data_IF_388727656099
#
_entry.id   IF_388727656099
#
_cell.length_a   1.000
_cell.length_b   1.000
_cell.length_c   1.000
_cell.angle_alpha   90.00
_cell.angle_beta   90.00
_cell.angle_gamma   90.00
#
_symmetry.space_group_name_H-M   'P 1'
#
loop_
_entity.id
_entity.type
_entity.pdbx_description
1 polymer ?
#
# COMPACT_ATOMS: atom_id res chain seq x y z
N UNK A 1 2.04 -30.64 39.88
CA UNK A 1 2.86 -29.70 39.57
C UNK A 1 2.13 -28.87 38.41
N UNK A 2 1.86 -28.14 39.56
CA UNK A 2 0.86 -26.64 38.45
C UNK A 2 1.44 -26.03 37.91
N UNK A 3 1.02 -25.73 36.72
CA UNK A 3 1.22 -25.51 35.07
C UNK A 3 1.42 -23.76 34.74
N UNK A 4 1.84 -23.02 37.00
CA UNK A 4 2.09 -22.02 36.87
C UNK A 4 2.97 -20.82 36.00
N UNK A 5 4.02 -21.76 35.25
CA UNK A 5 4.98 -20.75 35.06
C UNK A 5 4.35 -20.17 33.38
N UNK A 6 3.64 -20.64 32.58
CA UNK A 6 3.76 -19.61 31.64
C UNK A 6 2.79 -18.47 31.52
N UNK A 7 1.82 -18.46 32.23
CA UNK A 7 1.11 -17.51 32.41
C UNK A 7 1.92 -16.05 33.33
N UNK A 8 2.99 -16.57 34.29
CA UNK A 8 3.29 -15.91 34.75
C UNK A 8 4.33 -15.05 34.07
N UNK A 9 5.21 -15.59 32.94
CA UNK A 9 5.98 -15.17 32.23
C UNK A 9 5.25 -14.94 30.76
N UNK A 10 4.40 -14.58 30.82
CA UNK A 10 3.31 -13.79 29.82
C UNK A 10 3.31 -12.67 30.35
N UNK A 11 2.49 -12.33 31.41
CA UNK A 11 2.29 -10.95 32.60
C UNK A 11 3.95 -10.54 32.83
N UNK A 12 4.78 -11.07 32.80
CA UNK A 12 6.22 -10.29 32.66
C UNK A 12 6.44 -9.86 31.69
N UNK A 13 6.43 -10.94 30.70
CA UNK A 13 6.47 -10.34 28.94
C UNK A 13 5.88 -8.67 28.74
N UNK A 14 4.57 -8.50 29.48
CA UNK A 14 3.49 -7.76 29.02
C UNK A 14 3.69 -6.45 30.02
N UNK A 15 3.64 -6.48 31.02
CA UNK A 15 4.46 -5.72 32.03
C UNK A 15 5.76 -5.19 31.47
N UNK A 16 7.05 -5.81 30.53
CA UNK A 16 8.02 -5.48 30.30
C UNK A 16 7.65 -4.29 29.22
N UNK A 17 6.53 -4.97 28.37
CA UNK A 17 6.54 -3.94 27.41
C UNK A 17 5.81 -2.80 27.60
N UNK A 18 4.71 -2.76 28.15
CA UNK A 18 4.26 -1.71 29.43
C UNK A 18 5.19 -0.84 29.60
N UNK A 19 6.25 -1.09 30.38
CA UNK A 19 7.09 -0.15 30.97
C UNK A 19 7.97 0.26 29.73
N UNK A 20 8.66 -0.60 28.61
CA UNK A 20 9.02 0.07 27.60
C UNK A 20 8.15 0.96 27.16
N UNK A 21 7.50 0.83 26.67
CA UNK A 21 6.36 1.79 26.51
C UNK A 21 5.84 3.08 26.77
N UNK A 22 5.81 2.87 28.27
CA UNK A 22 5.81 4.78 29.31
C UNK A 22 7.23 4.94 29.48
N UNK A 23 8.36 3.81 29.62
CA UNK A 23 9.30 4.59 29.45
C UNK A 23 10.01 5.37 28.12
N UNK A 24 9.38 4.85 26.85
CA UNK A 24 9.37 5.43 25.44
C UNK A 24 9.09 6.85 25.70
N UNK A 25 7.54 6.71 26.33
CA UNK A 25 6.82 8.20 26.27
C UNK A 25 7.57 9.10 27.43
N UNK A 26 8.24 8.54 28.42
CA UNK A 26 8.72 9.45 29.70
C UNK A 26 9.77 10.22 29.29
N UNK A 27 10.59 9.07 28.29
CA UNK A 27 12.06 9.61 27.44
C UNK A 27 12.19 10.81 26.71
N UNK A 28 10.84 10.72 25.69
CA UNK A 28 9.92 11.71 24.61
C UNK A 28 9.84 12.85 25.66
N UNK A 29 9.64 13.07 26.84
CA UNK A 29 9.90 14.71 27.49
C UNK A 29 11.23 15.16 27.53
N UNK A 30 11.60 14.34 27.23
CA UNK A 30 13.51 14.81 27.46
C UNK A 30 14.45 15.32 26.16
N UNK A 31 13.59 15.79 25.12
CA UNK A 31 14.29 16.53 24.10
C UNK A 31 13.32 17.84 24.11
N UNK A 32 12.22 18.24 24.56
CA UNK A 32 11.66 19.47 24.22
C UNK A 32 11.64 19.70 25.36
N UNK A 33 12.40 19.25 26.84
CA UNK A 33 12.42 20.48 27.77
C UNK A 33 13.32 21.24 27.65
N UNK A 34 14.17 21.42 26.53
CA UNK A 34 15.37 21.85 26.15
C UNK A 34 14.75 23.16 25.44
N UNK A 35 13.60 23.46 25.18
CA UNK A 35 12.86 24.28 24.48
C UNK A 35 11.78 25.16 25.54
N UNK A 36 11.93 26.45 25.88
CA UNK A 36 11.10 27.42 27.06
C UNK A 36 10.02 26.59 26.96
N UNK A 37 9.13 26.69 28.20
CA UNK A 37 7.67 26.25 28.13
C UNK A 37 7.09 27.13 27.75
N UNK A 38 6.52 26.89 26.48
CA UNK A 38 5.87 27.72 25.65
C UNK A 38 4.58 26.60 25.61
N UNK A 39 3.58 26.73 26.38
CA UNK A 39 2.28 26.09 25.94
C UNK A 39 1.84 24.78 25.36
N UNK A 40 1.80 23.29 26.22
CA UNK A 40 1.86 22.38 25.80
C UNK A 40 1.02 23.00 24.23
N UNK A 41 1.40 22.27 23.38
CA UNK A 41 1.02 22.86 21.93
C UNK A 41 -0.54 21.50 21.72
N UNK A 42 -1.56 22.23 21.64
CA UNK A 42 -2.72 21.31 21.64
C UNK A 42 -2.08 21.13 19.74
N UNK A 43 -2.71 19.44 19.83
CA UNK A 43 -2.41 19.29 17.85
C UNK A 43 -2.80 19.88 17.16
N UNK A 44 -2.71 20.21 16.05
CA UNK A 44 -3.19 20.83 15.18
C UNK A 44 -3.75 19.74 13.67
N UNK A 45 -5.28 19.78 13.16
CA UNK A 45 -5.48 19.02 12.22
C UNK A 45 -4.53 19.57 11.04
N UNK A 46 -4.28 18.78 10.33
CA UNK A 46 -3.69 18.83 8.95
C UNK A 46 -4.87 19.52 7.58
N UNK A 47 -4.72 20.17 7.15
CA UNK A 47 -5.39 21.02 5.67
C UNK A 47 -5.88 19.78 5.06
N UNK A 48 -6.75 20.02 4.39
CA UNK A 48 -7.69 19.20 3.42
C UNK A 48 -6.43 18.57 2.55
N UNK A 49 -5.50 19.54 1.72
CA UNK A 49 -5.01 19.39 0.96
C UNK A 49 -3.51 18.69 1.42
N UNK A 50 -3.02 18.53 2.53
CA UNK A 50 -2.30 18.04 3.05
C UNK A 50 -2.68 16.28 3.94
N UNK A 51 -4.18 15.95 4.11
CA UNK A 51 -4.78 14.57 4.08
C UNK A 51 -5.00 14.24 2.63
N UNK A 52 -5.26 14.77 1.64
CA UNK A 52 -4.90 13.88 0.33
C UNK A 52 -3.91 13.84 -0.32
N UNK A 53 -2.72 14.66 -0.15
CA UNK A 53 -1.25 14.07 -0.33
C UNK A 53 -0.67 12.54 0.43
N UNK A 54 -1.01 12.64 1.97
CA UNK A 54 -0.94 11.44 2.84
C UNK A 54 -1.71 10.20 2.19
N UNK A 55 -2.97 10.26 2.03
CA UNK A 55 -3.50 9.59 1.34
C UNK A 55 -3.40 8.90 -0.11
N UNK A 56 -2.99 9.37 -0.64
CA UNK A 56 -2.25 8.92 -2.02
C UNK A 56 -1.02 8.53 -2.24
N UNK A 57 -0.27 9.07 -0.68
CA UNK A 57 0.86 8.18 -0.71
C UNK A 57 0.96 6.97 0.40
N UNK A 58 -0.27 6.80 1.14
CA UNK A 58 -0.79 5.94 1.61
C UNK A 58 -1.58 4.45 0.32
N UNK A 59 -1.46 5.48 -0.77
CA UNK A 59 -2.44 4.51 -1.71
C UNK A 59 -1.22 3.75 -2.66
N UNK A 60 0.00 4.43 -2.61
CA UNK A 60 0.76 4.34 -3.42
C UNK A 60 1.80 3.41 -3.06
N UNK A 61 2.06 3.85 -1.41
CA UNK A 61 3.05 2.36 -0.39
C UNK A 61 2.30 1.27 -0.48
N UNK A 62 0.76 0.91 -0.06
CA UNK A 62 -0.05 -0.47 -0.19
C UNK A 62 -0.09 -0.96 -1.56
N UNK A 63 0.17 -0.48 -3.30
CA UNK A 63 -0.05 -0.83 -4.03
C UNK A 63 1.08 -1.38 -4.60
N UNK A 64 2.40 -0.20 -4.20
CA UNK A 64 3.80 -0.95 -4.88
C UNK A 64 4.80 -2.00 -3.86
N UNK A 65 3.99 -2.31 -2.75
CA UNK A 65 4.58 -3.38 -1.77
C UNK A 65 4.02 -4.68 -1.49
N UNK A 66 2.70 -4.62 -2.30
CA UNK A 66 1.63 -5.46 -2.65
C UNK A 66 0.75 -6.04 -1.47
N UNK A 67 0.77 -4.92 -0.53
CA UNK A 67 0.18 -5.01 0.87
C UNK A 67 -1.31 -5.09 0.79
N UNK A 68 -1.89 -5.90 1.73
CA UNK A 68 -3.98 -5.85 2.15
C UNK A 68 -3.88 -4.58 2.29
N UNK A 69 -5.11 -4.18 1.99
CA UNK A 69 -5.78 -2.90 1.65
C UNK A 69 -6.02 -3.03 3.34
N UNK A 70 -6.58 -3.70 4.09
CA UNK A 70 -6.96 -3.42 5.19
C UNK A 70 -5.22 -3.47 6.34
N UNK A 71 -4.24 -3.45 5.59
CA UNK A 71 -2.91 -2.75 6.58
C UNK A 71 -3.53 -2.06 7.50
N UNK A 72 -4.58 -0.38 6.52
CA UNK A 72 -4.72 0.52 7.37
C UNK A 72 -5.50 0.82 8.44
N UNK A 73 -6.04 -0.66 8.80
CA UNK A 73 -7.26 -0.44 9.84
C UNK A 73 -6.17 -1.74 11.26
N UNK A 74 -5.01 -2.05 10.76
CA UNK A 74 -4.48 -2.25 11.92
C UNK A 74 -4.03 -1.67 13.08
N UNK A 75 -4.27 -2.19 14.21
CA UNK A 75 -4.32 -0.79 15.19
C UNK A 75 -3.17 -0.94 15.74
N UNK A 76 -1.96 -1.39 15.40
CA UNK A 76 -0.40 -1.49 15.85
C UNK A 76 -0.02 -0.25 14.90
N UNK A 77 -0.13 -0.52 13.33
CA UNK A 77 0.01 0.52 12.87
C UNK A 77 -0.48 2.42 12.84
N UNK A 78 -1.97 2.06 13.34
CA UNK A 78 -2.63 3.19 13.49
C UNK A 78 -1.72 3.69 14.55
N UNK A 79 -1.89 3.24 15.74
CA UNK A 79 -0.89 3.43 17.22
C UNK A 79 0.42 4.12 17.08
N UNK A 80 1.24 3.85 16.15
CA UNK A 80 2.79 3.80 15.87
C UNK A 80 2.35 5.20 14.93
N UNK A 81 1.60 5.21 14.06
CA UNK A 81 1.41 6.53 13.26
C UNK A 81 0.71 7.45 13.81
N UNK A 82 -0.24 7.72 14.70
CA UNK A 82 -0.41 8.47 15.72
C UNK A 82 0.50 9.06 16.69
N UNK A 83 1.49 8.00 17.06
CA UNK A 83 2.47 8.70 17.93
C UNK A 83 3.36 9.30 17.44
N UNK A 84 3.68 8.86 16.32
CA UNK A 84 4.54 9.68 15.21
C UNK A 84 3.85 11.38 15.16
N UNK A 85 3.00 11.53 14.89
CA UNK A 85 2.45 12.66 13.68
C UNK A 85 1.48 13.44 15.15
N UNK A 86 0.82 12.68 16.10
CA UNK A 86 0.02 13.47 17.05
C UNK A 86 1.28 13.33 17.91
N UNK A 87 2.12 12.59 18.81
CA UNK A 87 1.99 12.95 19.99
C UNK A 87 3.65 13.48 19.52
N UNK A 88 4.50 13.44 18.81
CA UNK A 88 6.13 13.48 18.66
C UNK A 88 5.60 14.67 17.57
N UNK A 89 4.71 15.19 16.94
CA UNK A 89 4.33 15.92 15.72
C UNK A 89 3.75 17.11 15.83
N UNK A 90 2.97 17.16 16.82
CA UNK A 90 1.94 18.19 17.40
C UNK A 90 0.70 17.83 16.14
N UNK A 91 0.54 17.08 15.31
CA UNK A 91 -0.20 16.77 14.15
C UNK A 91 -1.16 16.18 13.85
N UNK A 92 -2.41 16.43 14.01
CA UNK A 92 -3.46 14.94 13.57
C UNK A 92 -3.52 15.24 12.08
N UNK A 93 -3.31 13.60 11.64
CA UNK A 93 -3.22 13.18 10.09
C UNK A 93 -4.39 11.89 10.18
N UNK A 94 -5.54 12.10 9.39
CA UNK A 94 -6.05 10.84 9.40
C UNK A 94 -5.44 9.37 8.27
N UNK A 95 -5.86 8.02 9.45
CA UNK A 95 -5.68 7.32 8.09
C UNK A 95 -6.60 7.11 7.45
N UNK A 96 -6.53 6.77 5.87
CA UNK A 96 -7.70 6.50 5.86
C UNK A 96 -8.31 5.05 5.79
N UNK A 97 -9.22 4.98 5.77
CA UNK A 97 -10.24 3.06 6.11
C UNK A 97 -9.69 2.43 4.91
N UNK A 98 -10.12 1.47 5.07
CA UNK A 98 -9.79 0.30 3.85
C UNK A 98 -10.62 0.35 2.60
N UNK A 99 -11.70 0.72 2.66
CA UNK A 99 -12.50 0.99 1.46
C UNK A 99 -12.06 2.35 0.59
N UNK A 100 -11.77 3.17 1.61
CA UNK A 100 -11.22 4.78 1.03
C UNK A 100 -9.91 4.47 0.25
N UNK A 101 -9.01 3.63 1.11
CA UNK A 101 -7.87 3.50 0.22
C UNK A 101 -8.44 2.52 -1.40
N UNK A 102 -8.81 1.88 -1.29
CA UNK A 102 -9.27 0.82 -2.30
C UNK A 102 -9.62 1.79 -3.48
N UNK A 103 -10.26 2.89 -3.43
CA UNK A 103 -10.75 3.83 -3.96
C UNK A 103 -9.75 4.42 -4.89
N UNK A 104 -9.09 4.84 -3.62
CA UNK A 104 -7.78 5.81 -4.12
C UNK A 104 -6.59 5.07 -4.64
N UNK A 105 -6.19 4.05 -4.46
CA UNK A 105 -5.45 2.86 -5.01
C UNK A 105 -6.18 2.92 -6.98
N UNK A 106 -7.58 2.69 -6.83
CA UNK A 106 -8.49 2.84 -8.22
C UNK A 106 -8.16 3.88 -9.02
N UNK A 107 -7.91 5.37 -8.21
CA UNK A 107 -7.74 6.72 -8.81
C UNK A 107 -6.51 6.44 -9.48
N UNK A 108 -5.58 6.32 -8.53
CA UNK A 108 -4.02 5.73 -8.66
C UNK A 108 -3.64 5.81 -10.32
N UNK A 109 -4.26 3.82 -10.54
CA UNK A 109 -4.10 3.21 -11.42
C UNK A 109 -4.96 3.82 -12.75
N UNK A 110 -5.76 4.60 -12.18
CA UNK A 110 -6.38 5.18 -13.54
C UNK A 110 -5.51 6.07 -13.80
N UNK A 111 -5.02 7.00 -13.44
CA UNK A 111 -4.05 8.17 -13.63
C UNK A 111 -2.92 7.32 -14.41
N UNK A 112 -2.47 6.71 -13.71
CA UNK A 112 -0.98 6.01 -14.56
C UNK A 112 -1.65 4.96 -15.68
N UNK A 113 -2.61 4.20 -15.58
CA UNK A 113 -3.04 3.93 -17.32
C UNK A 113 -3.69 5.02 -18.10
N UNK A 114 -3.46 5.95 -17.91
CA UNK A 114 -3.87 7.49 -18.74
C UNK A 114 -2.43 7.61 -19.45
N UNK A 115 -1.77 8.14 -18.30
CA UNK A 115 -0.16 7.96 -18.44
C UNK A 115 0.43 7.34 -19.63
N UNK A 116 0.29 6.34 -19.13
CA UNK A 116 1.05 4.88 -19.98
C UNK A 116 0.44 4.78 -21.80
N UNK A 117 -0.90 4.93 -21.59
CA UNK A 117 -1.29 4.99 -22.92
C UNK A 117 -1.26 6.06 -23.73
N UNK A 118 -0.69 7.52 -22.81
CA UNK A 118 0.12 8.83 -23.93
C UNK A 118 1.13 8.17 -24.15
N UNK A 119 2.23 7.57 -23.00
CA UNK A 119 3.77 7.34 -23.84
C UNK A 119 3.52 5.70 -24.50
N UNK A 120 2.41 5.36 -24.82
CA UNK A 120 2.37 4.22 -25.73
C UNK A 120 2.80 4.83 -26.93
N UNK A 121 1.76 5.88 -27.04
CA UNK A 121 1.27 6.06 -28.71
C UNK A 121 2.56 7.16 -29.41
N UNK A 122 2.84 7.93 -28.33
CA UNK A 122 4.09 8.74 -28.89
C UNK A 122 5.31 8.29 -28.95
N UNK A 123 5.88 7.21 -28.07
CA UNK A 123 7.06 7.16 -27.76
C UNK A 123 7.79 5.40 -28.50
N UNK A 124 6.55 4.48 -28.27
CA UNK A 124 7.27 3.16 -28.66
C UNK A 124 7.17 2.69 -29.77
N UNK A 125 8.44 3.01 -30.33
CA UNK A 125 8.78 2.74 -32.14
C UNK A 125 8.08 0.93 -32.59
N UNK A 126 8.89 0.17 -31.03
CA UNK A 126 9.02 -1.24 -30.71
C UNK A 126 8.30 -1.26 -29.55
N UNK A 127 7.19 -2.63 -29.13
CA UNK A 127 6.83 -2.96 -28.01
C UNK A 127 6.87 -4.57 -28.42
N UNK A 128 6.64 -5.62 -27.47
CA UNK A 128 6.95 -6.73 -27.51
C UNK A 128 5.43 -7.04 -26.33
N UNK A 129 4.25 -8.17 -26.73
CA UNK A 129 3.42 -8.35 -25.48
C UNK A 129 4.00 -9.88 -25.48
N UNK A 130 3.69 -9.91 -23.92
CA UNK A 130 3.36 -12.11 -23.73
C UNK A 130 2.13 -11.66 -22.80
N UNK A 131 1.63 -13.18 -23.18
CA UNK A 131 0.16 -13.38 -22.45
C UNK A 131 0.90 -14.34 -21.65
N UNK A 132 0.54 -14.36 -20.38
CA UNK A 132 0.23 -15.57 -19.06
C UNK A 132 -1.08 -16.00 -18.86
N UNK A 133 -0.91 -17.38 -18.40
CA UNK A 133 -2.42 -17.95 -18.01
C UNK A 133 -2.10 -19.21 -17.31
N UNK A 134 -2.49 -18.90 -15.94
CA UNK A 134 -2.64 -19.74 -14.94
C UNK A 134 -3.42 -20.27 -14.16
N UNK A 135 -3.52 -21.28 -13.34
CA UNK A 135 -4.83 -21.60 -12.52
C UNK A 135 -4.45 -21.61 -11.05
N UNK A 136 -5.01 -20.67 -10.35
CA UNK A 136 -4.62 -20.37 -8.65
C UNK A 136 -5.07 -21.69 -8.24
N UNK A 137 -4.49 -21.94 -6.82
CA UNK A 137 -4.98 -22.86 -5.95
C UNK A 137 -6.14 -23.22 -5.59
N UNK A 138 -7.33 -21.94 -5.96
CA UNK A 138 -8.53 -22.27 -6.01
C UNK A 138 -9.00 -22.23 -6.72
N UNK A 139 -8.61 -23.31 -8.25
CA UNK A 139 -9.14 -24.14 -9.30
C UNK A 139 -9.68 -22.54 -9.89
N UNK A 140 -9.24 -21.33 -9.67
CA UNK A 140 -9.55 -20.38 -10.45
C UNK A 140 -8.31 -20.04 -11.57
N UNK A 141 -9.19 -19.78 -13.07
CA UNK A 141 -8.14 -19.31 -13.91
C UNK A 141 -7.89 -17.84 -14.44
N UNK A 142 -7.30 -17.53 -15.07
CA UNK A 142 -6.26 -16.30 -14.67
C UNK A 142 -5.29 -15.92 -16.19
N UNK A 143 -5.42 -15.46 -16.82
CA UNK A 143 -5.00 -14.59 -17.83
C UNK A 143 -4.24 -13.11 -17.28
N UNK A 144 -2.89 -13.23 -18.27
CA UNK A 144 -1.98 -11.87 -17.77
C UNK A 144 -1.81 -11.06 -19.41
N UNK A 145 -1.68 -10.04 -19.39
CA UNK A 145 -1.14 -9.04 -20.30
C UNK A 145 0.32 -8.17 -20.04
N UNK A 146 0.94 -8.54 -20.32
CA UNK A 146 2.47 -7.90 -19.97
C UNK A 146 2.96 -7.11 -21.36
N UNK A 147 3.10 -5.89 -21.03
CA UNK A 147 4.07 -5.04 -22.38
C UNK A 147 5.20 -5.19 -22.12
N UNK A 148 6.34 -5.20 -22.97
CA UNK A 148 7.77 -5.06 -22.89
C UNK A 148 8.51 -4.22 -23.85
N UNK A 149 9.13 -3.17 -23.38
CA UNK A 149 9.83 -2.64 -24.26
C UNK A 149 11.21 -1.79 -23.89
N UNK A 150 11.55 -1.29 -25.06
CA UNK A 150 13.45 -0.78 -24.07
C UNK A 150 12.83 0.86 -24.96
N UNK A 151 13.92 1.23 -23.68
CA UNK A 151 13.63 3.00 -23.70
C UNK A 151 15.49 3.26 -24.20
N UNK A 152 15.34 5.00 -24.68
CA UNK A 152 15.83 5.39 -25.62
C UNK A 152 17.66 4.78 -24.99
N UNK A 153 17.74 4.61 -23.74
CA UNK A 153 19.39 4.03 -23.31
C UNK A 153 19.49 2.77 -23.34
N UNK A 154 18.53 1.43 -24.05
CA UNK A 154 18.20 0.39 -24.09
C UNK A 154 18.26 -0.54 -22.67
N UNK A 155 17.47 0.82 -21.72
CA UNK A 155 16.86 -0.10 -20.62
C UNK A 155 15.13 -0.61 -20.64
N UNK A 156 15.62 -2.32 -20.50
CA UNK A 156 14.19 -2.69 -20.78
C UNK A 156 13.20 -2.62 -19.48
N UNK A 157 11.83 -2.25 -19.88
CA UNK A 157 10.74 -2.08 -19.03
C UNK A 157 9.82 -3.02 -19.11
N UNK A 158 8.96 -3.48 -18.55
CA UNK A 158 8.02 -4.57 -18.60
C UNK A 158 7.01 -3.65 -17.79
N UNK A 159 5.64 -3.39 -18.09
CA UNK A 159 4.32 -3.46 -17.69
C UNK A 159 3.05 -4.44 -17.67
N UNK A 160 2.53 -4.68 -16.38
CA UNK A 160 1.74 -6.02 -16.61
C UNK A 160 0.23 -4.52 -16.77
N UNK A 161 -0.26 -4.97 -18.25
CA UNK A 161 -1.12 -4.26 -18.17
C UNK A 161 -2.66 -4.47 -17.77
N UNK A 162 -2.80 -5.79 -17.54
CA UNK A 162 -4.10 -6.29 -17.03
C UNK A 162 -3.87 -7.99 -16.96
N UNK A 163 -4.80 -8.41 -15.45
CA UNK A 163 -4.85 -9.41 -14.87
C UNK A 163 -6.41 -10.13 -14.50
N UNK A 164 -7.04 -10.72 -15.58
CA UNK A 164 -8.16 -10.95 -15.35
C UNK A 164 -8.59 -11.96 -14.91
N UNK A 165 -9.86 -12.68 -14.09
CA UNK A 165 -10.69 -14.24 -14.31
C UNK A 165 -10.50 -14.31 -15.71
N UNK A 166 -10.56 -16.07 -16.15
CA UNK A 166 -9.93 -16.03 -17.45
C UNK A 166 -10.69 -17.95 -17.41
N UNK A 167 -12.46 -17.91 -17.38
CA UNK A 167 -12.98 -18.70 -16.35
C UNK A 167 -13.44 -20.27 -17.67
N UNK A 168 -13.00 -19.85 -19.06
CA UNK A 168 -13.24 -20.66 -20.03
C UNK A 168 -12.35 -21.70 -20.31
N UNK A 169 -12.73 -22.34 -21.05
CA UNK A 169 -11.67 -23.54 -21.39
C UNK A 169 -10.64 -22.88 -22.57
N UNK A 170 -9.26 -23.29 -22.31
CA UNK A 170 -7.78 -22.48 -22.83
C UNK A 170 -8.00 -22.82 -24.00
N UNK A 171 -9.02 -22.92 -24.84
CA UNK A 171 -8.81 -23.24 -26.17
C UNK A 171 -8.18 -22.16 -27.19
N UNK A 172 -7.67 -21.85 -28.19
CA UNK A 172 -6.98 -20.53 -28.91
C UNK A 172 -7.93 -19.48 -29.24
N UNK A 173 -9.23 -19.67 -29.44
CA UNK A 173 -10.52 -19.13 -29.54
C UNK A 173 -10.91 -17.84 -28.42
N UNK A 174 -11.21 -18.52 -27.29
CA UNK A 174 -11.26 -18.13 -26.09
C UNK A 174 -9.93 -17.42 -25.88
N UNK A 175 -8.81 -17.37 -25.95
CA UNK A 175 -7.81 -16.76 -25.60
C UNK A 175 -7.68 -15.80 -26.47
N UNK A 176 -7.43 -15.73 -27.44
CA UNK A 176 -7.96 -14.99 -29.03
C UNK A 176 -8.78 -13.96 -28.43
N UNK A 177 -10.13 -14.19 -27.98
CA UNK A 177 -10.91 -13.06 -28.00
C UNK A 177 -10.47 -12.80 -26.33
N UNK A 178 -9.95 -13.13 -25.47
CA UNK A 178 -9.91 -12.74 -24.01
C UNK A 178 -8.16 -11.55 -24.28
N UNK A 179 -7.84 -11.84 -25.07
CA UNK A 179 -6.29 -10.77 -25.41
C UNK A 179 -6.84 -9.96 -26.09
N UNK A 180 -8.04 -10.24 -27.22
CA UNK A 180 -8.71 -8.57 -27.57
C UNK A 180 -9.19 -7.60 -26.74
N UNK A 181 -9.78 -8.09 -25.76
CA UNK A 181 -10.39 -7.41 -24.69
C UNK A 181 -9.51 -6.82 -23.65
N UNK A 182 -8.76 -7.56 -23.23
CA UNK A 182 -7.85 -6.88 -22.70
C UNK A 182 -6.67 -5.81 -23.41
N UNK A 183 -6.49 -5.63 -24.84
CA UNK A 183 -6.40 -4.98 -25.46
C UNK A 183 -7.31 -3.22 -25.73
N UNK A 184 -8.37 -3.72 -25.95
CA UNK A 184 -9.40 -2.74 -25.96
C UNK A 184 -9.47 -1.80 -24.69
N UNK A 185 -9.12 -2.09 -23.21
CA UNK A 185 -9.20 -1.56 -22.32
C UNK A 185 -8.50 0.18 -22.22
#
# INVERSE_FOLDING_TARGET
MQRFHMEVLLKAKQAKEEAKALKAKRQLENCYDMIPATSKRQPVAVTSDQQDYSNDLAAKWVAQSMRPLTIVEDPGLFEWIRFLTEDLGGIIVGVPGATQLRDDVGRVVAELRSSLKARIRISFECFCITNDIWTSRRAQSYMALTLHYLEEDFTMCNWTLEVEIFPWMHTGLAIVSGLKAMMER
#
